data_IF_509472877297
#
_entry.id   IF_509472877297
#
_cell.length_a   1.000
_cell.length_b   1.000
_cell.length_c   1.000
_cell.angle_alpha   90.00
_cell.angle_beta   90.00
_cell.angle_gamma   90.00
#
_symmetry.space_group_name_H-M   'P 1'
#
loop_
_entity.id
_entity.type
_entity.pdbx_description
1 polymer ?
#
# COMPACT_ATOMS: atom_id res chain seq x y z
N UNK A 1 0.91 -19.62 12.05
CA UNK A 1 -0.70 -19.24 11.63
C UNK A 1 -0.47 -18.36 10.89
N UNK A 2 -0.94 -18.09 9.34
CA UNK A 2 -0.50 -17.93 8.48
C UNK A 2 -1.83 -17.32 8.15
N UNK A 3 -2.50 -15.78 8.48
CA UNK A 3 -2.75 -15.24 8.05
C UNK A 3 -3.08 -14.38 7.02
N UNK A 4 -2.74 -15.11 5.79
CA UNK A 4 -2.43 -14.18 4.38
C UNK A 4 -3.67 -13.98 3.48
N UNK A 5 -5.05 -14.89 3.49
CA UNK A 5 -5.76 -14.65 1.75
C UNK A 5 -6.66 -13.79 1.83
N UNK A 6 -7.07 -13.27 3.26
CA UNK A 6 -8.64 -12.67 3.39
C UNK A 6 -8.32 -11.42 3.79
N UNK A 7 -7.04 -10.31 4.22
CA UNK A 7 -7.05 -9.22 4.52
C UNK A 7 -7.12 -8.47 3.06
N UNK A 8 -7.93 -7.68 3.29
CA UNK A 8 -8.42 -6.15 2.31
C UNK A 8 -8.25 -5.16 2.49
N UNK A 9 -7.16 -4.18 1.48
CA UNK A 9 -7.10 -2.60 1.84
C UNK A 9 -7.65 -2.27 1.01
N UNK A 10 -8.50 -1.11 1.70
CA UNK A 10 -9.80 -0.56 1.19
C UNK A 10 -8.71 1.20 1.40
N UNK A 11 -8.92 2.29 0.53
CA UNK A 11 -8.63 3.42 0.40
C UNK A 11 -9.87 3.96 -0.30
N UNK A 12 -10.58 5.07 0.40
CA UNK A 12 -11.28 5.75 0.23
C UNK A 12 -11.12 7.65 0.09
N UNK A 13 -12.47 8.30 -0.27
CA UNK A 13 -12.08 9.78 -0.45
C UNK A 13 -11.68 10.45 0.96
N UNK A 14 -11.44 10.25 2.11
CA UNK A 14 -11.13 10.92 3.24
C UNK A 14 -9.54 10.87 3.74
N UNK A 15 -8.91 10.10 2.64
CA UNK A 15 -7.88 9.62 2.74
C UNK A 15 -7.56 8.72 3.96
N UNK A 16 -8.25 7.77 4.36
CA UNK A 16 -8.36 6.55 5.11
C UNK A 16 -8.19 5.18 4.49
N UNK A 17 -6.80 4.90 5.11
CA UNK A 17 -6.82 3.22 4.41
C UNK A 17 -7.09 1.86 5.15
N UNK A 18 -8.36 1.15 5.19
CA UNK A 18 -9.11 0.68 5.76
C UNK A 18 -7.99 -1.19 5.89
N UNK A 19 -7.72 -1.81 6.89
CA UNK A 19 -7.23 -3.15 7.05
C UNK A 19 -8.21 -4.09 7.10
N UNK A 20 -8.79 -4.37 6.35
CA UNK A 20 -10.47 -5.35 6.79
C UNK A 20 -10.18 -6.86 6.46
N UNK A 21 -10.55 -7.71 7.55
CA UNK A 21 -10.64 -8.85 7.49
C UNK A 21 -12.25 -9.50 6.98
N UNK A 22 -12.12 -9.77 6.00
CA UNK A 22 -12.95 -10.49 5.20
C UNK A 22 -13.58 -11.31 5.93
N UNK A 23 -13.00 -12.54 6.62
CA UNK A 23 -13.63 -13.14 7.60
C UNK A 23 -14.19 -13.56 8.74
N UNK A 24 -13.58 -12.54 9.51
CA UNK A 24 -14.33 -11.82 10.49
C UNK A 24 -15.43 -10.67 10.61
N UNK A 25 -15.54 -10.22 9.29
CA UNK A 25 -16.04 -9.02 9.11
C UNK A 25 -16.05 -7.60 10.21
N UNK A 26 -14.44 -7.78 10.57
CA UNK A 26 -14.04 -6.64 11.09
C UNK A 26 -12.99 -5.84 10.60
N UNK A 27 -13.02 -4.23 11.23
CA UNK A 27 -11.54 -3.47 10.46
C UNK A 27 -10.66 -3.96 11.33
N UNK A 28 -9.33 -4.08 10.85
CA UNK A 28 -8.06 -4.22 12.45
C UNK A 28 -7.62 -3.41 12.52
N UNK A 29 -7.58 -2.42 11.22
CA UNK A 29 -6.83 -0.99 11.35
C UNK A 29 -7.43 -0.24 10.57
N UNK A 30 -7.04 1.30 11.19
CA UNK A 30 -7.13 2.49 9.86
C UNK A 30 -5.98 3.26 9.96
N UNK A 31 -5.63 3.32 8.55
CA UNK A 31 -4.20 4.44 8.63
C UNK A 31 -4.94 5.84 7.97
N UNK A 32 -4.25 6.82 7.88
CA UNK A 32 -4.38 8.53 7.47
C UNK A 32 -3.43 8.90 6.86
N UNK A 33 -3.81 9.09 5.91
CA UNK A 33 -3.03 9.90 4.83
C UNK A 33 -3.15 11.62 4.97
N UNK A 34 -2.04 12.65 5.44
CA UNK A 34 -2.42 13.83 4.99
C UNK A 34 -2.66 14.12 3.23
N UNK A 35 -2.39 13.36 2.40
CA UNK A 35 -2.05 13.80 0.80
C UNK A 35 -3.44 12.33 0.35
N UNK A 36 -4.18 13.44 -0.85
CA UNK A 36 -5.04 12.57 -1.48
C UNK A 36 -4.04 10.66 -1.85
N UNK A 37 -4.87 10.16 -1.78
CA UNK A 37 -4.39 8.95 -2.40
C UNK A 37 -4.61 8.36 -3.62
N UNK A 38 -3.91 8.37 -4.70
CA UNK A 38 -4.65 8.17 -6.29
C UNK A 38 -4.52 6.78 -6.45
N UNK A 39 -3.43 5.85 -6.13
CA UNK A 39 -3.39 4.62 -6.86
C UNK A 39 -2.55 4.16 -4.88
N UNK A 40 -2.67 2.62 -4.71
CA UNK A 40 -2.43 1.46 -3.75
C UNK A 40 -2.53 0.11 -4.75
N UNK A 41 -1.40 -0.24 -4.17
CA UNK A 41 -0.92 -1.96 -4.26
C UNK A 41 -0.43 -2.69 -2.78
N UNK A 42 -0.56 -4.00 -2.74
CA UNK A 42 -0.80 -4.78 -1.56
C UNK A 42 0.23 -5.67 -1.95
N UNK A 43 1.85 -6.00 -1.36
CA UNK A 43 2.35 -7.32 -2.00
C UNK A 43 2.32 -8.07 -0.31
N UNK A 44 1.58 -9.02 -0.87
CA UNK A 44 1.61 -10.43 0.17
C UNK A 44 2.76 -11.08 0.59
N UNK A 45 3.23 -11.13 0.42
CA UNK A 45 4.34 -12.04 0.61
C UNK A 45 5.08 -11.42 1.54
N UNK A 46 5.80 -10.24 1.42
CA UNK A 46 6.33 -9.25 1.88
C UNK A 46 6.12 -8.48 3.20
N UNK A 47 4.66 -8.00 3.12
CA UNK A 47 3.64 -7.79 3.87
C UNK A 47 3.95 -6.40 3.74
N UNK A 48 3.92 -5.98 2.48
CA UNK A 48 4.37 -4.22 2.07
C UNK A 48 3.13 -3.56 1.85
N UNK A 49 2.92 -2.48 1.90
CA UNK A 49 2.09 -1.81 0.88
C UNK A 49 2.48 -0.29 0.17
N UNK A 50 2.28 -0.27 -1.02
CA UNK A 50 2.72 0.86 -1.24
C UNK A 50 1.46 1.89 -1.74
N UNK A 51 1.56 3.43 -2.02
CA UNK A 51 0.59 4.10 -1.82
C UNK A 51 1.13 5.46 -2.63
N UNK A 52 0.20 6.05 -4.21
CA UNK A 52 1.08 7.02 -4.66
C UNK A 52 -0.14 8.25 -4.12
N UNK A 53 0.42 9.07 -3.88
CA UNK A 53 -0.69 10.32 -3.35
C UNK A 53 -0.11 11.63 -5.23
N UNK A 54 -0.97 12.55 -4.31
CA UNK A 54 -0.89 14.26 -5.27
C UNK A 54 0.59 14.60 -5.30
N UNK A 55 1.51 13.98 -4.77
CA UNK A 55 2.90 14.91 -3.77
C UNK A 55 4.15 13.07 -4.53
N UNK A 56 3.87 11.80 -3.89
CA UNK A 56 4.86 11.36 -3.84
C UNK A 56 4.64 9.87 -3.50
N UNK A 57 5.26 9.45 -4.27
CA UNK A 57 5.36 7.22 -3.85
C UNK A 57 5.51 7.09 -2.19
N UNK A 58 5.02 6.51 -1.44
CA UNK A 58 5.07 6.18 0.01
C UNK A 58 4.83 4.36 0.19
N UNK A 59 6.13 3.66 0.25
CA UNK A 59 6.23 2.61 0.67
C UNK A 59 6.20 2.34 2.29
N UNK A 60 5.27 1.62 2.87
CA UNK A 60 4.88 1.02 4.36
C UNK A 60 5.06 -0.49 4.07
N UNK A 61 6.14 -0.91 5.50
CA UNK A 61 5.76 -2.31 6.18
C UNK A 61 4.82 -2.12 7.48
N UNK A 62 3.47 -3.60 6.51
CA UNK A 62 2.40 -3.65 7.23
C UNK A 62 2.73 -4.70 8.27
N UNK A 63 2.72 -5.03 9.07
CA UNK A 63 2.36 -5.74 10.11
C UNK A 63 1.15 -6.15 11.19
N UNK A 64 0.26 -6.43 10.02
CA UNK A 64 -1.06 -6.24 10.88
C UNK A 64 -1.30 -7.67 12.17
N UNK A 65 -0.46 -8.10 12.61
CA UNK A 65 -0.72 -9.30 13.76
C UNK A 65 -0.18 -8.40 14.93
N UNK A 66 1.21 -7.74 14.36
CA UNK A 66 2.27 -7.15 15.57
C UNK A 66 1.24 -5.67 15.71
N UNK A 67 0.65 -5.12 14.80
CA UNK A 67 -0.30 -3.66 14.69
C UNK A 67 1.23 -2.80 14.60
N UNK A 68 2.37 -3.21 13.75
CA UNK A 68 3.37 -2.53 13.19
C UNK A 68 3.05 -1.83 11.63
N UNK A 69 3.05 -0.65 11.35
CA UNK A 69 2.91 0.09 10.59
C UNK A 69 3.83 1.12 10.28
N UNK A 70 5.08 1.03 9.00
CA UNK A 70 6.02 1.83 9.17
C UNK A 70 6.41 2.12 8.03
N UNK A 71 6.52 3.45 7.46
CA UNK A 71 6.98 4.08 6.30
C UNK A 71 8.30 3.21 6.44
N UNK A 72 8.85 2.86 4.95
CA UNK A 72 10.28 2.78 4.62
C UNK A 72 10.84 3.62 3.58
N UNK A 73 9.93 3.89 2.68
CA UNK A 73 10.43 4.90 1.83
C UNK A 73 9.37 6.01 1.28
N UNK A 74 9.96 7.26 1.17
CA UNK A 74 9.23 8.22 0.27
C UNK A 74 10.20 8.65 -0.75
N UNK A 75 9.29 8.67 -2.23
CA UNK A 75 9.77 8.81 -3.33
C UNK A 75 8.88 10.14 -3.89
N UNK A 76 9.52 11.75 -4.07
CA UNK A 76 9.11 12.26 -4.78
C UNK A 76 8.46 12.23 -6.01
N UNK A 77 7.46 12.30 -6.77
CA UNK A 77 6.49 12.24 -7.83
C UNK A 77 5.48 11.64 -7.53
N UNK A 78 4.68 12.52 -8.94
CA UNK A 78 2.76 11.19 -8.97
C UNK A 78 2.76 10.55 -9.67
N UNK A 79 2.67 8.91 -9.21
CA UNK A 79 2.67 8.01 -9.92
C UNK A 79 0.90 7.67 -10.17
N UNK A 80 0.48 7.53 -11.26
CA UNK A 80 -0.76 7.58 -12.00
C UNK A 80 -1.28 5.77 -11.49
N UNK A 81 -0.37 5.13 -11.58
CA UNK A 81 -0.62 3.50 -11.36
C UNK A 81 0.39 3.21 -10.68
N UNK A 82 0.40 2.13 -9.88
CA UNK A 82 1.13 1.64 -9.19
C UNK A 82 1.04 -0.50 -8.97
N UNK A 83 2.32 -0.83 -9.09
CA UNK A 83 2.16 -2.73 -9.25
C UNK A 83 3.10 -2.97 -8.47
N UNK A 84 3.32 -3.80 -7.59
CA UNK A 84 4.28 -4.56 -7.22
C UNK A 84 4.70 -6.04 -8.01
N UNK A 85 5.44 -6.30 -8.05
CA UNK A 85 6.02 -7.56 -8.82
C UNK A 85 5.46 -8.67 -7.83
N UNK A 86 5.03 -9.81 -8.76
CA UNK A 86 4.39 -10.94 -8.22
C UNK A 86 4.95 -11.64 -6.92
N UNK A 87 6.41 -11.38 -7.05
CA UNK A 87 7.38 -12.51 -6.45
C UNK A 87 8.33 -11.69 -5.59
N UNK A 88 8.88 -10.59 -6.44
CA UNK A 88 9.85 -9.91 -5.79
C UNK A 88 9.46 -8.24 -5.13
N UNK A 89 9.91 -8.28 -3.74
CA UNK A 89 9.62 -6.70 -3.20
C UNK A 89 9.38 -5.15 -3.94
N UNK A 90 9.53 -5.75 -5.53
CA UNK A 90 9.65 -4.29 -6.82
C UNK A 90 8.35 -4.02 -7.14
N UNK A 91 8.28 -2.33 -7.01
CA UNK A 91 7.24 -1.76 -7.07
C UNK A 91 7.44 -1.16 -8.84
N UNK A 92 6.31 -1.45 -9.22
CA UNK A 92 6.61 -0.60 -10.21
C UNK A 92 5.28 0.62 -10.61
N UNK A 93 5.62 2.20 -10.77
CA UNK A 93 5.21 2.92 -10.95
C UNK A 93 4.92 3.37 -12.27
N UNK A 94 4.33 3.92 -12.38
CA UNK A 94 3.84 4.86 -14.01
C UNK A 94 4.16 6.18 -13.66
N UNK A 95 4.93 7.06 -14.36
CA UNK A 95 4.97 8.37 -14.31
C UNK A 95 5.05 9.44 -15.93
N UNK A 96 3.87 9.86 -16.14
CA UNK A 96 3.44 10.06 -16.71
C UNK A 96 3.57 9.06 -17.89
N UNK A 97 4.74 9.46 -19.14
CA UNK A 97 4.75 8.46 -20.05
C UNK A 97 6.24 7.18 -20.05
N UNK A 98 6.58 6.89 -18.42
CA UNK A 98 7.51 6.61 -17.90
C UNK A 98 7.20 5.57 -17.21
N UNK A 99 7.79 3.98 -17.06
CA UNK A 99 7.47 3.34 -16.64
C UNK A 99 8.54 3.11 -15.17
N UNK A 100 8.86 3.43 -14.17
CA UNK A 100 9.68 2.95 -13.09
C UNK A 100 9.61 2.03 -12.60
N UNK A 101 10.72 1.43 -11.96
CA UNK A 101 10.98 0.52 -11.15
C UNK A 101 11.88 0.55 -9.99
N UNK A 102 10.99 -0.08 -8.59
CA UNK A 102 12.04 0.56 -7.29
C UNK A 102 11.98 -1.04 -7.01
N UNK A 103 13.66 -1.05 -6.56
CA UNK A 103 14.07 -2.37 -5.60
C UNK A 103 14.35 -2.07 -4.58
#
# INVERSE_FOLDING_TARGET
MIFKKDLIYIANNNNEIYIFDYNRNLILHTMYQDQQILSMDVHSNYNLLTLSTDKELIIFYCNVIRQQFVVVKRINGVHESLKFHKVCPWVYGQLGNELIMYT
#
